data_IF_274257946875
#
_entry.id   IF_274257946875
#
_cell.length_a   1.000
_cell.length_b   1.000
_cell.length_c   1.000
_cell.angle_alpha   90.00
_cell.angle_beta   90.00
_cell.angle_gamma   90.00
#
_symmetry.space_group_name_H-M   'P 1'
#
loop_
_entity.id
_entity.type
_entity.pdbx_description
1 polymer ?
#
# COMPACT_ATOMS: atom_id res chain seq x y z
N UNK A 1 -19.74 -52.76 -20.11
CA UNK A 1 -20.69 -51.88 -19.47
C UNK A 1 -20.03 -50.47 -19.13
N UNK A 2 -19.42 -49.60 -19.95
CA UNK A 2 -18.30 -48.38 -19.52
C UNK A 2 -19.25 -46.57 -19.84
N UNK A 3 -19.16 -45.76 -19.20
CA UNK A 3 -20.00 -44.87 -19.62
C UNK A 3 -18.68 -43.68 -19.66
N UNK A 4 -18.11 -43.29 -21.17
CA UNK A 4 -16.96 -42.55 -21.40
C UNK A 4 -17.06 -40.93 -21.75
N UNK A 5 -18.25 -40.27 -20.95
CA UNK A 5 -18.90 -39.10 -21.76
C UNK A 5 -18.89 -38.25 -20.57
N UNK A 6 -17.91 -37.71 -19.47
CA UNK A 6 -18.11 -36.95 -18.24
C UNK A 6 -16.29 -35.63 -18.36
N UNK A 7 -15.72 -35.91 -19.35
CA UNK A 7 -14.88 -34.89 -19.30
C UNK A 7 -15.53 -33.75 -19.60
N UNK A 8 -16.27 -32.94 -18.84
CA UNK A 8 -17.07 -31.69 -18.97
C UNK A 8 -15.42 -30.55 -18.72
N UNK A 9 -14.85 -30.42 -19.63
CA UNK A 9 -14.10 -28.64 -20.25
C UNK A 9 -14.80 -27.88 -19.14
N UNK A 10 -14.05 -27.88 -18.21
CA UNK A 10 -13.64 -26.39 -17.18
C UNK A 10 -12.84 -25.47 -18.34
N UNK A 11 -14.14 -24.90 -18.61
CA UNK A 11 -13.97 -23.45 -19.47
C UNK A 11 -13.75 -22.07 -18.47
N UNK A 12 -12.15 -22.63 -18.82
CA UNK A 12 -11.73 -21.05 -18.82
C UNK A 12 -12.21 -19.82 -18.46
N UNK A 13 -12.82 -19.20 -17.15
CA UNK A 13 -13.69 -17.87 -17.54
C UNK A 13 -12.39 -17.35 -17.73
N UNK A 14 -12.40 -16.34 -18.93
CA UNK A 14 -11.49 -15.25 -19.01
C UNK A 14 -11.42 -14.37 -17.77
N UNK A 15 -10.62 -14.24 -16.94
CA UNK A 15 -10.70 -13.46 -15.78
C UNK A 15 -10.29 -12.30 -16.07
N UNK A 16 -11.31 -11.38 -16.43
CA UNK A 16 -11.51 -10.46 -16.62
C UNK A 16 -10.08 -9.41 -15.73
N UNK A 17 -9.01 -9.94 -16.69
CA UNK A 17 -7.62 -8.66 -16.12
C UNK A 17 -7.93 -7.37 -15.75
N UNK A 18 -8.61 -7.22 -14.83
CA UNK A 18 -8.71 -5.54 -14.57
C UNK A 18 -7.55 -4.93 -14.17
N UNK A 19 -7.33 -4.07 -15.42
CA UNK A 19 -5.72 -3.76 -15.37
C UNK A 19 -5.80 -2.59 -14.13
N UNK A 20 -5.90 -2.83 -13.65
CA UNK A 20 -5.57 -1.56 -12.45
C UNK A 20 -4.14 -0.87 -12.52
N UNK A 21 -3.61 -0.93 -13.63
CA UNK A 21 -2.11 -0.20 -14.34
C UNK A 21 -2.61 1.30 -14.60
N UNK A 22 -4.02 1.80 -14.60
CA UNK A 22 -4.37 2.74 -14.72
C UNK A 22 -4.84 3.60 -13.81
N UNK A 23 -4.84 3.09 -12.56
CA UNK A 23 -4.99 4.13 -11.48
C UNK A 23 -3.78 4.07 -10.91
N UNK A 24 -3.14 5.53 -11.61
CA UNK A 24 -1.54 5.55 -11.07
C UNK A 24 -1.92 6.47 -9.67
N UNK A 25 -2.22 5.73 -9.07
CA UNK A 25 -2.69 6.10 -7.65
C UNK A 25 -1.03 5.70 -6.63
N UNK A 26 -0.05 6.18 -6.87
CA UNK A 26 0.76 6.55 -5.69
C UNK A 26 0.49 7.08 -4.13
N UNK A 27 -0.29 6.17 -4.02
CA UNK A 27 -0.95 6.18 -2.08
C UNK A 27 0.12 5.03 -0.94
N UNK A 28 0.95 5.98 -1.46
CA UNK A 28 2.20 5.10 -0.33
C UNK A 28 1.88 6.41 0.75
N UNK A 29 1.53 6.15 1.89
CA UNK A 29 0.63 6.87 2.93
C UNK A 29 1.68 8.03 3.21
N UNK A 30 1.71 9.13 3.24
CA UNK A 30 2.72 9.84 2.89
C UNK A 30 3.18 10.69 4.37
N UNK A 31 1.85 9.85 5.52
CA UNK A 31 2.40 9.82 6.71
C UNK A 31 3.36 9.29 7.28
N UNK A 32 3.08 7.93 6.71
CA UNK A 32 3.94 6.69 7.35
C UNK A 32 5.52 7.03 6.82
N UNK A 33 5.51 7.20 5.22
CA UNK A 33 6.46 7.72 4.93
C UNK A 33 7.72 8.55 5.95
N UNK A 34 7.01 10.05 5.91
CA UNK A 34 7.85 10.94 6.73
C UNK A 34 8.00 10.17 8.44
N UNK A 35 7.30 9.43 8.97
CA UNK A 35 7.46 9.11 10.25
C UNK A 35 9.07 8.15 10.35
N UNK A 36 8.68 7.37 9.07
CA UNK A 36 10.19 6.43 8.55
C UNK A 36 11.45 7.75 8.81
N UNK A 37 11.08 8.50 7.79
CA UNK A 37 12.31 9.46 7.45
C UNK A 37 13.08 10.30 8.80
N UNK A 38 11.99 10.65 9.21
CA UNK A 38 12.07 11.68 10.57
C UNK A 38 12.69 10.70 11.38
N UNK A 39 12.43 9.76 11.39
CA UNK A 39 13.35 8.65 12.42
C UNK A 39 14.97 8.16 11.99
N UNK A 40 14.75 7.86 10.66
CA UNK A 40 16.16 7.79 10.12
C UNK A 40 16.95 9.26 10.47
N UNK A 41 16.30 10.27 10.44
CA UNK A 41 16.85 11.84 10.46
C UNK A 41 17.10 11.54 11.76
N UNK A 42 16.40 11.46 13.21
CA UNK A 42 16.96 11.43 14.50
C UNK A 42 18.09 11.13 14.84
N UNK A 43 18.46 9.56 14.36
CA UNK A 43 19.19 8.01 14.74
C UNK A 43 20.01 8.90 13.86
N UNK A 44 20.14 9.39 12.74
CA UNK A 44 21.60 9.86 12.33
C UNK A 44 22.13 10.97 12.67
N UNK A 45 21.10 12.43 12.72
CA UNK A 45 21.41 13.12 14.23
C UNK A 45 22.26 12.82 15.24
N UNK A 46 22.23 11.85 15.86
CA UNK A 46 22.40 11.32 17.37
C UNK A 46 23.56 10.34 17.06
N UNK A 47 23.93 9.81 16.10
CA UNK A 47 25.16 8.83 15.89
C UNK A 47 25.90 10.09 15.53
N UNK A 48 25.83 10.88 14.91
CA UNK A 48 26.85 12.26 14.38
C UNK A 48 27.51 13.07 15.92
N UNK A 49 26.20 13.37 17.04
CA UNK A 49 26.57 14.18 17.55
C UNK A 49 27.30 13.27 18.75
N UNK A 50 26.56 11.88 18.87
CA UNK A 50 27.95 11.13 20.31
C UNK A 50 29.03 10.88 19.48
N UNK A 51 29.17 10.52 17.85
CA UNK A 51 30.55 10.86 17.41
C UNK A 51 31.29 11.74 17.32
N UNK A 52 30.85 13.04 17.00
CA UNK A 52 31.14 14.41 17.60
C UNK A 52 31.99 14.40 18.88
N UNK A 53 31.02 13.83 19.98
CA UNK A 53 31.32 14.18 21.57
C UNK A 53 32.74 13.05 22.20
N UNK A 54 32.48 11.66 21.13
CA UNK A 54 33.90 10.95 21.19
C UNK A 54 34.96 11.12 20.96
N UNK A 55 35.26 12.14 19.39
CA UNK A 55 36.42 12.92 18.88
C UNK A 55 36.77 13.87 19.58
N UNK A 56 35.90 14.37 20.11
CA UNK A 56 36.10 15.49 21.21
C UNK A 56 36.79 15.22 22.40
N UNK A 57 36.03 13.96 23.01
CA UNK A 57 37.36 13.46 23.99
C UNK A 57 38.72 13.08 23.78
N UNK A 58 38.07 11.87 22.48
CA UNK A 58 39.76 11.62 21.99
C UNK A 58 41.02 12.89 21.82
N UNK A 59 40.78 13.64 21.24
CA UNK A 59 41.55 14.65 20.41
C UNK A 59 41.61 15.91 21.82
N UNK A 60 41.22 15.80 22.89
CA UNK A 60 41.80 16.65 23.88
C UNK A 60 42.78 15.73 24.58
N UNK A 61 42.62 14.11 25.19
CA UNK A 61 43.44 13.58 25.29
C UNK A 61 44.63 13.21 24.92
N UNK A 62 44.48 13.71 23.26
CA UNK A 62 45.94 13.44 22.28
C UNK A 62 46.20 14.90 22.45
N UNK A 63 46.16 15.49 22.61
CA UNK A 63 46.45 17.20 22.87
C UNK A 63 46.91 17.64 24.05
N UNK A 64 46.71 16.99 25.07
CA UNK A 64 47.18 17.28 26.42
C UNK A 64 48.24 16.18 26.53
N UNK A 65 48.45 15.45 26.06
CA UNK A 65 49.51 13.95 26.15
C UNK A 65 50.60 14.87 25.08
N UNK A 66 50.27 15.75 23.79
CA UNK A 66 51.52 16.02 23.47
C UNK A 66 52.18 17.67 23.52
N UNK A 67 51.24 18.21 24.46
CA UNK A 67 51.20 19.28 24.90
C UNK A 67 52.73 19.59 25.78
N UNK A 68 52.55 18.54 26.21
CA UNK A 68 53.82 18.40 27.56
C UNK A 68 54.88 17.77 26.87
N UNK A 69 55.02 17.01 25.64
CA UNK A 69 55.95 16.01 24.90
C UNK A 69 56.59 17.16 23.66
N UNK A 70 56.21 18.16 23.91
CA UNK A 70 56.93 19.38 22.46
C UNK A 70 58.31 19.37 23.19
N UNK A 71 58.52 19.32 24.23
CA UNK A 71 60.07 19.31 25.36
C UNK A 71 61.14 18.56 25.46
N UNK A 72 60.53 17.10 24.37
CA UNK A 72 61.09 15.93 24.20
C UNK A 72 61.48 15.57 22.60
N UNK A 73 61.95 16.28 21.85
CA UNK A 73 62.29 15.63 20.35
C UNK A 73 61.85 14.42 19.44
N UNK A 74 60.73 14.14 19.79
CA UNK A 74 60.20 12.46 18.92
C UNK A 74 58.86 13.07 18.76
N UNK A 75 58.69 13.84 18.19
CA UNK A 75 57.48 14.24 17.20
C UNK A 75 57.30 12.63 16.31
N UNK A 76 55.98 11.89 17.47
CA UNK A 76 55.06 11.11 16.83
C UNK A 76 54.42 12.44 15.72
N UNK A 77 53.75 11.75 14.60
CA UNK A 77 52.90 12.22 13.74
C UNK A 77 51.77 12.46 14.31
N UNK A 78 50.97 13.23 15.39
CA UNK A 78 49.63 13.30 15.66
C UNK A 78 48.66 13.44 14.48
N UNK A 79 49.05 14.19 13.53
CA UNK A 79 47.93 14.37 12.21
C UNK A 79 47.39 13.04 12.12
N UNK A 80 48.28 11.93 12.08
CA UNK A 80 48.13 10.33 11.56
C UNK A 80 47.25 9.48 12.14
N UNK A 81 47.14 9.62 14.06
CA UNK A 81 46.68 9.25 14.73
C UNK A 81 45.41 10.12 14.57
N UNK A 82 45.00 11.09 14.86
CA UNK A 82 44.00 12.35 14.32
C UNK A 82 42.96 11.68 12.96
N UNK A 83 43.63 10.89 11.86
CA UNK A 83 42.89 10.77 10.84
C UNK A 83 42.52 9.34 11.11
N UNK A 84 43.41 8.82 11.57
CA UNK A 84 42.96 7.14 11.94
C UNK A 84 41.70 6.85 12.86
N UNK A 85 41.85 7.97 13.60
CA UNK A 85 40.09 8.05 14.70
C UNK A 85 39.31 8.33 14.56
N UNK A 86 39.23 9.65 13.49
CA UNK A 86 37.99 9.92 12.25
C UNK A 86 37.62 8.95 11.37
N UNK A 87 38.77 8.33 10.61
CA UNK A 87 38.40 7.27 9.65
C UNK A 87 37.61 6.18 10.77
N UNK A 88 38.09 5.61 11.50
CA UNK A 88 37.33 4.96 12.27
C UNK A 88 35.81 5.20 12.82
N UNK A 89 35.75 6.25 13.16
CA UNK A 89 34.07 7.12 13.68
C UNK A 89 33.35 7.26 12.36
N UNK A 90 34.02 7.58 11.50
CA UNK A 90 32.99 7.64 9.92
C UNK A 90 32.93 6.44 9.50
N UNK A 91 33.93 5.47 9.85
CA UNK A 91 33.67 4.29 9.27
C UNK A 91 32.98 3.63 9.64
N UNK A 92 32.48 3.33 11.01
CA UNK A 92 31.40 3.17 12.20
C UNK A 92 30.05 3.80 11.89
N UNK A 93 29.96 4.96 11.71
CA UNK A 93 28.83 5.55 11.54
C UNK A 93 28.19 5.43 10.02
N UNK A 94 28.83 5.38 9.16
CA UNK A 94 28.56 4.60 7.97
C UNK A 94 27.81 3.27 8.08
N UNK A 95 28.69 2.67 8.56
CA UNK A 95 28.27 0.67 8.91
C UNK A 95 26.63 0.94 9.40
N UNK A 96 26.00 1.51 10.82
CA UNK A 96 25.24 1.70 11.44
C UNK A 96 24.76 2.61 10.70
N UNK A 97 24.01 3.50 9.97
CA UNK A 97 23.60 3.97 8.90
C UNK A 97 23.07 3.25 8.17
N UNK A 98 23.94 1.70 7.29
CA UNK A 98 23.33 1.10 6.24
C UNK A 98 22.66 0.11 6.84
N UNK A 99 22.75 -0.62 8.15
CA UNK A 99 22.17 -1.01 8.62
C UNK A 99 20.23 -1.06 9.18
N UNK A 100 20.81 0.13 9.90
CA UNK A 100 19.66 1.04 9.93
C UNK A 100 18.55 1.11 8.47
N UNK A 101 19.07 1.61 7.24
CA UNK A 101 18.29 1.26 6.19
C UNK A 101 18.02 0.16 5.82
N UNK A 102 18.73 -0.74 6.05
CA UNK A 102 18.36 -2.36 5.68
C UNK A 102 17.03 -2.78 6.71
N UNK A 103 17.45 -2.60 7.75
CA UNK A 103 16.23 -2.52 9.04
C UNK A 103 15.01 -1.87 8.00
N UNK A 104 14.68 -0.55 8.04
CA UNK A 104 13.72 0.24 7.81
C UNK A 104 13.37 -0.37 6.69
N UNK A 105 14.71 -1.03 5.65
CA UNK A 105 13.80 -1.80 3.97
C UNK A 105 12.88 -2.67 4.39
N UNK A 106 13.01 -3.73 5.20
CA UNK A 106 12.27 -5.16 5.81
C UNK A 106 11.37 -4.25 6.39
N UNK A 107 11.14 -3.82 7.13
CA UNK A 107 10.04 -3.07 8.26
C UNK A 107 9.03 -2.79 6.86
N UNK A 108 9.50 -1.81 5.93
CA UNK A 108 8.88 -1.89 4.74
C UNK A 108 8.10 -2.40 4.24
N UNK A 109 8.68 -3.44 3.79
CA UNK A 109 8.68 -4.65 2.79
C UNK A 109 7.21 -5.22 3.97
N UNK A 110 7.44 -6.17 4.76
CA UNK A 110 6.56 -6.12 5.59
C UNK A 110 5.46 -5.77 5.90
N UNK A 111 5.24 -4.00 6.41
CA UNK A 111 4.28 -3.46 6.10
C UNK A 111 3.45 -3.08 4.54
N UNK A 112 4.26 -3.27 3.66
CA UNK A 112 3.71 -2.79 2.59
C UNK A 112 2.69 -4.54 2.30
N UNK A 113 3.65 -5.57 2.12
CA UNK A 113 3.07 -7.26 2.20
C UNK A 113 1.58 -7.21 3.23
N UNK A 114 1.84 -6.59 4.43
CA UNK A 114 0.64 -7.34 5.04
C UNK A 114 -0.91 -6.10 4.37
N UNK A 115 -0.90 -4.97 4.44
CA UNK A 115 -1.80 -4.09 3.23
C UNK A 115 -1.92 -4.87 1.90
N UNK A 116 -0.67 -4.90 1.33
CA UNK A 116 -1.53 -5.63 -0.19
C UNK A 116 -2.28 -7.22 0.41
N UNK A 117 -1.80 -8.26 1.24
CA UNK A 117 -2.50 -8.94 1.50
C UNK A 117 -4.06 -8.84 1.85
N UNK A 118 -4.75 -7.78 2.71
CA UNK A 118 -5.82 -7.21 3.08
C UNK A 118 -6.01 -6.79 1.39
N UNK A 119 -6.00 -6.02 1.17
CA UNK A 119 -6.58 -5.62 -0.51
C UNK A 119 -7.01 -6.97 -1.15
N UNK A 120 -6.23 -7.95 -1.10
CA UNK A 120 -6.28 -9.03 -2.14
C UNK A 120 -7.23 -9.39 -1.35
N UNK A 121 -7.32 -10.09 0.00
CA UNK A 121 -8.72 -10.46 0.48
C UNK A 121 -10.23 -10.01 0.29
N UNK A 122 -10.20 -8.64 0.01
CA UNK A 122 -10.94 -7.94 -0.36
C UNK A 122 -11.32 -8.32 -1.61
N UNK A 123 -10.25 -7.75 -2.57
CA UNK A 123 -10.56 -8.02 -4.09
C UNK A 123 -11.27 -9.12 -4.44
N UNK A 124 -10.45 -10.26 -3.87
CA UNK A 124 -11.10 -11.87 -4.63
C UNK A 124 -12.80 -11.49 -3.81
N UNK A 125 -12.90 -11.07 -2.57
CA UNK A 125 -14.69 -11.39 -2.40
C UNK A 125 -15.43 -10.62 -2.98
N UNK A 126 -15.11 -9.29 -3.80
CA UNK A 126 -15.92 -8.71 -4.37
C UNK A 126 -15.98 -8.94 -6.06
N UNK A 127 -15.00 -10.13 -6.51
CA UNK A 127 -15.03 -10.96 -7.42
C UNK A 127 -15.82 -11.67 -7.47
N UNK A 128 -15.85 -12.58 -6.34
CA UNK A 128 -16.36 -13.56 -5.74
C UNK A 128 -18.68 -12.98 -5.55
N UNK A 129 -18.79 -11.53 -5.68
CA UNK A 129 -20.27 -11.17 -5.34
C UNK A 129 -20.34 -11.35 -3.91
N UNK A 130 -19.43 -11.63 -2.84
CA UNK A 130 -19.77 -12.00 -1.65
C UNK A 130 -19.94 -10.47 -0.92
N UNK A 131 -20.81 -10.40 -0.92
CA UNK A 131 -21.32 -9.03 0.01
C UNK A 131 -21.63 -8.68 1.52
N UNK A 132 -21.63 -10.17 1.94
CA UNK A 132 -21.87 -10.45 3.17
C UNK A 132 -21.17 -9.72 4.33
N UNK A 133 -21.63 -8.82 5.51
CA UNK A 133 -21.48 -8.57 6.14
C UNK A 133 -20.94 -9.07 7.36
N UNK A 134 -19.02 -9.54 7.03
CA UNK A 134 -18.44 -10.65 8.30
C UNK A 134 -17.04 -9.39 8.46
N UNK A 135 -17.21 -9.52 9.82
CA UNK A 135 -16.21 -8.58 10.66
C UNK A 135 -16.69 -7.22 11.05
N UNK A 136 -17.86 -7.00 12.46
CA UNK A 136 -17.44 -5.51 13.17
C UNK A 136 -16.13 -5.82 13.89
N UNK A 137 -15.49 -6.14 13.84
CA UNK A 137 -14.40 -6.06 14.64
C UNK A 137 -12.33 -5.32 13.69
N UNK A 138 -12.60 -5.56 11.92
CA UNK A 138 -12.00 -5.13 12.02
C UNK A 138 -12.06 -3.27 11.58
N UNK A 139 -12.43 -2.72 12.54
CA UNK A 139 -12.15 -1.23 13.12
C UNK A 139 -10.83 -0.94 13.05
N UNK A 140 -10.32 -0.13 12.13
CA UNK A 140 -9.57 0.82 12.28
C UNK A 140 -8.32 -0.05 11.56
N UNK A 141 -8.12 -0.02 10.25
CA UNK A 141 -6.49 1.12 10.07
C UNK A 141 -5.73 1.70 8.76
N UNK A 142 -6.88 1.69 7.58
CA UNK A 142 -6.60 2.32 6.53
C UNK A 142 -8.16 2.86 5.95
N UNK A 143 -7.37 4.07 5.74
CA UNK A 143 -8.46 5.39 5.05
C UNK A 143 -8.95 4.62 3.48
N UNK A 144 -8.23 3.87 3.06
CA UNK A 144 -8.34 2.93 1.46
C UNK A 144 -9.23 2.25 1.74
N UNK A 145 -9.24 0.86 3.18
CA UNK A 145 -10.17 -0.26 3.50
C UNK A 145 -11.73 0.26 3.58
N UNK A 146 -11.44 1.69 4.43
CA UNK A 146 -13.02 2.38 4.21
C UNK A 146 -13.53 3.18 3.29
N UNK A 147 -12.75 3.17 2.57
CA UNK A 147 -13.38 3.77 0.79
C UNK A 147 -13.91 2.32 0.04
N UNK A 148 -12.88 1.33 0.38
CA UNK A 148 -13.31 0.18 -1.03
C UNK A 148 -14.83 -0.38 0.05
N UNK A 149 -14.54 -0.69 1.41
CA UNK A 149 -15.93 -0.88 2.41
C UNK A 149 -17.08 0.10 2.12
N UNK A 150 -16.58 1.62 1.96
CA UNK A 150 -17.97 2.65 2.00
C UNK A 150 -18.77 2.40 -0.04
N UNK A 151 -17.56 2.20 -0.78
CA UNK A 151 -17.92 1.66 -2.07
C UNK A 151 -18.66 0.38 -2.20
N UNK A 152 -18.42 -0.94 -1.48
CA UNK A 152 -18.46 -1.96 -2.06
C UNK A 152 -20.08 -2.08 -1.04
N UNK A 153 -20.41 -0.57 -0.11
CA UNK A 153 -21.60 -0.70 0.93
C UNK A 153 -22.96 -0.28 -0.38
N UNK A 154 -22.04 0.92 -0.78
CA UNK A 154 -23.04 1.08 -1.76
C UNK A 154 -23.26 0.52 -3.13
N UNK A 155 -22.83 -0.23 -3.15
CA UNK A 155 -22.88 -1.56 -4.72
C UNK A 155 -23.71 -2.27 -4.41
N UNK A 156 -23.71 -2.55 -3.43
CA UNK A 156 -24.84 -3.99 -2.25
C UNK A 156 -26.18 -3.27 -2.27
N UNK A 157 -25.95 -2.18 -1.94
CA UNK A 157 -27.60 -1.01 -2.07
C UNK A 157 -28.03 -1.38 -3.42
N UNK A 158 -26.87 -0.65 -4.11
CA UNK A 158 -27.79 -0.97 -5.51
C UNK A 158 -27.85 -2.02 -6.26
N UNK A 159 -27.38 -3.28 -5.89
CA UNK A 159 -27.33 -4.30 -6.41
C UNK A 159 -29.35 -4.82 -5.96
N UNK A 160 -29.71 -4.41 -4.66
CA UNK A 160 -30.49 -4.44 -3.76
C UNK A 160 -31.86 -3.50 -4.80
N UNK A 161 -31.18 -2.58 -5.21
CA UNK A 161 -32.25 -1.49 -5.80
C UNK A 161 -33.05 -1.95 -6.73
N UNK A 162 -31.67 -2.43 -7.56
CA UNK A 162 -32.07 -3.12 -8.73
C UNK A 162 -32.68 -4.39 -8.80
N UNK A 163 -32.59 -5.21 -7.82
CA UNK A 163 -33.13 -6.45 -7.49
C UNK A 163 -34.89 -6.23 -7.45
N UNK A 164 -34.84 -5.02 -6.18
CA UNK A 164 -36.27 -4.69 -5.93
C UNK A 164 -37.09 -4.16 -7.39
N UNK A 165 -36.30 -3.49 -8.14
CA UNK A 165 -37.06 -3.00 -9.48
C UNK A 165 -37.17 -3.71 -10.73
N UNK A 166 -36.65 -4.58 -10.43
CA UNK A 166 -36.67 -5.92 -11.70
C UNK A 166 -37.84 -7.00 -11.01
N UNK A 167 -37.85 -7.09 -9.75
CA UNK A 167 -39.16 -7.62 -8.89
C UNK A 167 -40.13 -7.03 -9.20
N UNK A 168 -40.32 -5.84 -9.27
CA UNK A 168 -41.67 -5.18 -9.56
C UNK A 168 -42.13 -4.92 -10.79
N UNK A 169 -41.72 -5.58 -11.79
CA UNK A 169 -41.79 -6.46 -12.97
C UNK A 169 -42.48 -7.44 -13.10
N UNK A 170 -44.11 -7.29 -12.89
CA UNK A 170 -44.94 -8.70 -13.28
C UNK A 170 -45.01 -8.79 -14.89
N UNK A 171 -44.23 -10.02 -15.19
CA UNK A 171 -44.18 -10.41 -16.28
C UNK A 171 -45.52 -11.16 -16.72
N UNK A 172 -46.19 -11.47 -15.42
CA UNK A 172 -47.72 -11.52 -16.70
C UNK A 172 -48.77 -10.78 -17.10
N UNK A 173 -48.10 -9.44 -16.64
CA UNK A 173 -49.56 -8.54 -17.05
C UNK A 173 -49.28 -7.38 -18.45
N UNK A 174 -48.15 -8.51 -19.05
CA UNK A 174 -47.53 -8.08 -20.90
C UNK A 174 -48.24 -8.07 -21.61
N UNK A 175 -50.31 -7.98 -21.36
CA UNK A 175 -50.80 -8.31 -22.56
C UNK A 175 -51.60 -6.89 -22.70
N UNK A 176 -51.51 -5.55 -22.02
CA UNK A 176 -51.98 -4.28 -22.46
C UNK A 176 -50.49 -3.18 -22.96
N UNK A 177 -51.29 -2.34 -23.46
CA UNK A 177 -50.32 -1.28 -23.90
C UNK A 177 -50.18 -0.27 -22.93
N UNK A 178 -50.35 -0.13 -22.01
CA UNK A 178 -49.83 0.55 -20.82
C UNK A 178 -49.13 -0.14 -19.59
N UNK A 179 -49.22 -1.45 -19.98
CA UNK A 179 -48.01 -1.87 -19.34
C UNK A 179 -46.48 -2.51 -20.09
N UNK A 180 -46.36 -1.77 -21.36
CA UNK A 180 -45.07 -1.31 -21.74
C UNK A 180 -45.02 -0.21 -21.54
N UNK A 181 -45.83 0.51 -21.28
CA UNK A 181 -45.43 2.31 -20.93
C UNK A 181 -44.40 2.05 -19.56
N UNK A 182 -44.87 1.12 -18.00
CA UNK A 182 -44.43 0.61 -17.47
C UNK A 182 -43.38 0.49 -17.04
N UNK A 183 -43.15 -0.98 -17.49
CA UNK A 183 -41.76 -1.52 -18.35
C UNK A 183 -40.88 -0.64 -18.74
N UNK A 184 -40.71 0.28 -19.26
CA UNK A 184 -40.36 1.19 -20.09
C UNK A 184 -39.41 2.10 -19.47
N UNK A 185 -40.63 2.78 -18.53
CA UNK A 185 -40.37 3.71 -17.21
C UNK A 185 -39.73 2.97 -16.06
N UNK A 186 -39.62 1.35 -16.03
CA UNK A 186 -38.90 0.19 -14.84
C UNK A 186 -37.24 0.50 -15.95
N UNK A 187 -37.45 -0.01 -17.20
CA UNK A 187 -36.40 -0.34 -18.03
C UNK A 187 -35.26 1.43 -17.57
N UNK A 188 -35.87 2.22 -17.69
CA UNK A 188 -35.28 3.82 -17.50
C UNK A 188 -34.41 4.00 -16.34
N UNK A 189 -35.18 3.23 -15.10
CA UNK A 189 -34.71 3.90 -14.22
C UNK A 189 -33.40 2.56 -13.38
N UNK A 190 -33.72 1.22 -14.03
CA UNK A 190 -32.45 0.74 -13.70
C UNK A 190 -31.15 1.46 -15.03
N UNK A 191 -31.40 1.57 -15.75
CA UNK A 191 -30.39 1.86 -16.70
C UNK A 191 -29.85 3.14 -15.87
N UNK A 192 -30.85 4.07 -15.07
CA UNK A 192 -29.93 5.06 -14.30
C UNK A 192 -29.02 4.69 -13.17
N UNK A 193 -29.81 3.51 -12.51
CA UNK A 193 -28.98 2.64 -11.14
C UNK A 193 -27.73 1.92 -11.67
N UNK A 194 -27.33 1.58 -12.92
CA UNK A 194 -26.41 0.69 -13.30
C UNK A 194 -25.29 1.88 -13.29
N UNK A 195 -23.76 1.67 -12.94
CA UNK A 195 -22.76 2.90 -12.88
C UNK A 195 -22.32 3.05 -14.39
N UNK A 196 -21.76 3.98 -14.20
CA UNK A 196 -21.77 4.52 -15.56
C UNK A 196 -20.58 4.33 -16.14
N UNK A 197 -20.91 2.96 -16.28
CA UNK A 197 -19.50 1.91 -16.93
C UNK A 197 -19.59 1.80 -18.56
N UNK A 198 -18.87 2.88 -19.43
CA UNK A 198 -18.52 2.11 -19.92
C UNK A 198 -18.81 3.07 -21.49
N UNK A 199 -19.35 4.51 -21.87
CA UNK A 199 -19.57 5.42 -22.80
C UNK A 199 -17.93 5.79 -23.34
N UNK A 200 -16.59 5.66 -22.06
CA UNK A 200 -15.85 5.71 -22.62
C UNK A 200 -14.58 5.07 -23.07
N UNK A 201 -15.11 3.50 -22.73
CA UNK A 201 -14.43 2.37 -23.53
C UNK A 201 -14.52 1.99 -24.92
N UNK A 202 -15.88 2.29 -25.64
CA UNK A 202 -15.96 2.09 -26.83
C UNK A 202 -15.75 3.19 -27.86
N UNK A 203 -14.63 4.35 -27.78
CA UNK A 203 -14.50 5.46 -28.37
C UNK A 203 -12.85 5.28 -28.76
N UNK A 204 -12.21 3.84 -28.98
CA UNK A 204 -11.04 3.57 -29.68
C UNK A 204 -10.88 2.30 -30.23
N UNK A 205 -11.79 1.59 -30.89
CA UNK A 205 -11.86 0.87 -31.87
C UNK A 205 -11.96 0.89 -32.93
N UNK A 206 -11.30 2.08 -33.53
CA UNK A 206 -11.73 2.26 -35.21
C UNK A 206 -10.20 2.99 -35.75
#
# INVERSE_FOLDING_TARGET
MDNPNKKKSLAKRPILSFSFSQLGIRYVDYKIQMRMLLALLILELTIISLGLVYLYHRFSTLIDANIYRIHKDTSSDVFTIMLHETGWVVGVSLLVNLVALLIADRLWVNYVRSILMSFGSHADRIADLDFRDQHPNLTNKHKSLDMIQAWSRGERQRALDIRSAVGAIDLNQVNDQSSWKRIRNHLITIQKLLPPYSSRFIGKIY
#
